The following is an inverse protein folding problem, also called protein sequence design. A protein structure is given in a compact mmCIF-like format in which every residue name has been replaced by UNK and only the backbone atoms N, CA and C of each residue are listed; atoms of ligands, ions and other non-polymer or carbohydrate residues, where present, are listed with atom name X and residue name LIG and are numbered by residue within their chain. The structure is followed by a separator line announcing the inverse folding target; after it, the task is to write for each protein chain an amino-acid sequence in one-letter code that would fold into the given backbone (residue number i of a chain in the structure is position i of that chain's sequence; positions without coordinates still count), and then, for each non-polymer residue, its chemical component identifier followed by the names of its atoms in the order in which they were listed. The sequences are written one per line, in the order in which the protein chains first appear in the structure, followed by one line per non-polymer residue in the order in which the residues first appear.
data_IF_766194937786
#
_entry.id   IF_766194937786
#
_cell.length_a   1.000
_cell.length_b   1.000
_cell.length_c   1.000
_cell.angle_alpha   90.00
_cell.angle_beta   90.00
_cell.angle_gamma   90.00
#
_symmetry.space_group_name_H-M   'P 1'
#
loop_
_entity.id
_entity.type
_entity.pdbx_description
1 polymer ?
#
# COMPACT_ATOMS: atom_id res chain seq x y z
N UNK A 1 -44.72 -66.27 -36.53
CA UNK A 1 -45.66 -65.62 -35.99
C UNK A 1 -46.02 -64.56 -34.31
N UNK A 2 -45.79 -63.69 -34.56
CA UNK A 2 -46.09 -62.63 -33.35
C UNK A 2 -45.53 -62.98 -31.72
N UNK A 3 -44.53 -62.24 -31.41
CA UNK A 3 -44.67 -61.06 -30.48
C UNK A 3 -45.00 -60.87 -29.20
N UNK A 4 -43.79 -60.71 -28.26
CA UNK A 4 -43.95 -59.66 -27.61
C UNK A 4 -44.08 -59.97 -26.03
N UNK A 5 -44.01 -59.64 -24.84
CA UNK A 5 -44.05 -58.99 -23.65
C UNK A 5 -42.83 -59.05 -22.76
N UNK A 6 -41.68 -58.20 -22.37
CA UNK A 6 -41.74 -57.28 -21.27
C UNK A 6 -42.20 -57.79 -20.31
N UNK A 7 -41.20 -58.16 -19.62
CA UNK A 7 -41.41 -59.08 -18.05
C UNK A 7 -39.85 -59.30 -17.80
N UNK A 8 -38.95 -59.46 -18.23
CA UNK A 8 -37.71 -59.85 -17.97
C UNK A 8 -36.31 -58.76 -16.98
N UNK A 9 -36.70 -57.77 -17.16
CA UNK A 9 -35.88 -56.90 -16.31
C UNK A 9 -35.85 -56.40 -15.15
N UNK A 10 -36.11 -57.11 -14.23
CA UNK A 10 -36.53 -56.37 -12.93
C UNK A 10 -36.10 -57.56 -12.06
N UNK A 11 -34.96 -57.67 -11.42
CA UNK A 11 -33.90 -58.89 -11.03
C UNK A 11 -32.87 -59.21 -10.88
N UNK A 12 -31.76 -57.27 -11.09
CA UNK A 12 -30.52 -57.59 -10.55
C UNK A 12 -30.39 -56.02 -9.83
N UNK A 13 -30.85 -56.07 -8.90
CA UNK A 13 -30.67 -54.51 -8.27
C UNK A 13 -31.27 -54.84 -6.81
N UNK A 14 -30.05 -55.83 -6.18
CA UNK A 14 -30.12 -55.67 -4.17
C UNK A 14 -28.92 -56.46 -3.62
N UNK A 15 -28.03 -56.48 -2.70
CA UNK A 15 -27.30 -57.16 -2.26
C UNK A 15 -25.99 -57.32 -2.45
N UNK A 16 -24.78 -56.19 -2.98
CA UNK A 16 -23.63 -56.62 -2.51
C UNK A 16 -22.49 -55.19 -2.41
N UNK A 17 -23.17 -54.56 -1.09
CA UNK A 17 -22.21 -53.46 -0.99
C UNK A 17 -21.40 -54.31 0.38
N UNK A 18 -19.83 -54.27 -0.06
CA UNK A 18 -18.92 -54.17 0.66
C UNK A 18 -17.53 -54.55 0.20
N UNK A 19 -16.42 -53.59 0.25
CA UNK A 19 -15.03 -53.52 0.05
C UNK A 19 -15.09 -54.59 -1.65
N UNK A 20 -14.56 -53.31 -2.52
CA UNK A 20 -13.38 -53.37 -3.50
C UNK A 20 -12.55 -51.88 -3.66
N UNK A 21 -12.50 -51.22 -3.03
CA UNK A 21 -10.98 -50.09 -2.79
C UNK A 21 -11.54 -49.10 -3.29
N UNK A 22 -11.48 -48.39 -2.50
CA UNK A 22 -11.30 -46.45 -2.69
C UNK A 22 -10.01 -46.63 -3.85
N UNK A 23 -10.56 -46.05 -5.54
CA UNK A 23 -9.59 -45.10 -6.11
C UNK A 23 -10.04 -43.67 -4.92
N UNK A 24 -9.44 -43.85 -4.47
CA UNK A 24 -9.37 -41.38 -4.12
C UNK A 24 -9.88 -40.98 -5.77
N UNK A 25 -11.47 -40.54 -5.35
CA UNK A 25 -11.08 -39.20 -6.00
C UNK A 25 -10.63 -38.22 -4.79
N UNK A 26 -9.32 -37.84 -5.24
CA UNK A 26 -8.50 -37.03 -4.77
C UNK A 26 -7.38 -36.02 -6.38
N UNK A 27 -8.37 -36.56 -7.61
CA UNK A 27 -8.30 -35.16 -8.81
C UNK A 27 -9.99 -35.02 -8.87
N UNK A 28 -10.51 -33.94 -8.03
CA UNK A 28 -11.10 -32.71 -8.83
C UNK A 28 -11.13 -31.66 -7.63
N UNK A 29 -10.09 -31.51 -7.14
CA UNK A 29 -10.29 -30.51 -6.22
C UNK A 29 -9.24 -29.20 -6.32
N UNK A 30 -8.82 -29.15 -7.88
CA UNK A 30 -8.57 -27.54 -7.83
C UNK A 30 -9.17 -26.83 -8.43
N UNK A 31 -9.88 -25.69 -8.07
CA UNK A 31 -10.47 -24.59 -8.37
C UNK A 31 -9.33 -23.33 -9.29
N UNK A 32 -10.10 -23.00 -10.22
CA UNK A 32 -8.65 -21.79 -10.79
C UNK A 32 -7.95 -21.19 -10.16
N UNK A 33 -6.75 -21.13 -9.81
CA UNK A 33 -5.76 -20.75 -8.95
C UNK A 33 -6.26 -19.27 -8.35
N UNK A 34 -6.29 -18.74 -7.69
CA UNK A 34 -6.95 -17.37 -7.36
C UNK A 34 -5.71 -16.77 -6.67
N UNK A 35 -5.88 -15.39 -7.35
CA UNK A 35 -4.98 -14.16 -7.02
C UNK A 35 -5.24 -13.49 -6.30
N UNK A 36 -4.60 -13.13 -5.02
CA UNK A 36 -5.04 -11.61 -4.35
C UNK A 36 -4.66 -10.47 -3.93
N UNK A 37 -4.80 -9.73 -4.90
CA UNK A 37 -4.00 -8.13 -4.54
C UNK A 37 -3.51 -7.97 -3.22
N UNK A 38 -2.17 -7.79 -3.15
CA UNK A 38 -1.35 -6.98 -1.98
C UNK A 38 -1.94 -5.92 -2.04
N UNK A 39 -2.20 -5.72 -0.54
CA UNK A 39 -3.23 -4.72 0.03
C UNK A 39 -2.42 -3.15 -0.79
N UNK A 40 -1.25 -3.19 -1.01
CA UNK A 40 -0.22 -1.93 -1.28
C UNK A 40 -0.29 -2.10 -2.84
N UNK A 41 -0.62 -1.10 -3.53
CA UNK A 41 -0.07 -0.72 -5.12
C UNK A 41 1.50 -0.31 -5.27
N UNK A 42 1.95 -0.58 -5.58
CA UNK A 42 3.59 -0.48 -5.26
C UNK A 42 3.81 1.21 -6.10
N UNK A 43 4.15 1.70 -6.09
CA UNK A 43 4.11 3.29 -7.09
C UNK A 43 5.75 3.33 -6.74
N UNK A 44 6.02 3.40 -8.09
CA UNK A 44 7.75 3.65 -8.46
C UNK A 44 7.77 5.02 -8.86
N UNK A 45 8.03 6.15 -8.14
CA UNK A 45 8.36 7.19 -8.77
C UNK A 45 9.94 7.60 -9.59
N UNK A 46 9.89 7.19 -10.70
CA UNK A 46 11.27 8.00 -11.39
C UNK A 46 11.24 8.90 -12.07
N UNK A 47 10.09 9.86 -12.15
CA UNK A 47 10.34 11.34 -12.21
C UNK A 47 11.42 12.59 -11.93
N UNK A 48 11.80 13.48 -12.60
CA UNK A 48 12.76 14.83 -12.68
C UNK A 48 12.10 15.67 -13.04
N UNK A 49 11.66 16.61 -12.24
CA UNK A 49 10.82 17.89 -12.48
C UNK A 49 9.35 17.74 -12.87
N UNK A 50 9.07 16.59 -12.13
CA UNK A 50 7.08 16.28 -12.28
C UNK A 50 6.91 16.53 -11.00
N UNK A 51 6.13 17.56 -10.19
CA UNK A 51 5.18 17.44 -9.66
C UNK A 51 3.86 17.05 -9.61
N UNK A 52 3.29 16.42 -8.88
CA UNK A 52 2.40 15.43 -8.37
C UNK A 52 1.14 16.27 -7.60
N UNK A 53 0.25 16.79 -8.08
CA UNK A 53 -0.72 17.49 -7.46
C UNK A 53 -1.79 17.01 -6.85
N UNK A 54 -2.11 15.77 -7.61
CA UNK A 54 -2.79 14.78 -6.92
C UNK A 54 -2.37 13.59 -6.91
N UNK A 55 -2.67 12.13 -6.25
CA UNK A 55 -2.12 10.94 -6.36
C UNK A 55 -3.80 9.90 -5.74
N UNK A 56 -4.48 9.63 -6.41
CA UNK A 56 -5.80 8.26 -5.70
C UNK A 56 -5.12 7.02 -6.60
N UNK A 57 -5.10 5.98 -6.18
CA UNK A 57 -5.21 4.83 -6.90
C UNK A 57 -6.11 3.52 -5.60
N UNK A 58 -6.61 2.28 -6.99
CA UNK A 58 -7.15 1.41 -5.74
C UNK A 58 -7.28 0.50 -7.10
N UNK A 59 -8.15 -0.71 -6.20
CA UNK A 59 -8.90 -2.15 -7.22
C UNK A 59 -9.86 -2.02 -8.10
N UNK A 60 -10.36 -0.48 -8.00
CA UNK A 60 -11.11 -0.05 -9.24
C UNK A 60 -10.48 0.55 -10.20
N UNK A 61 -8.96 0.86 -9.84
CA UNK A 61 -8.29 1.88 -11.14
C UNK A 61 -7.69 2.93 -10.69
N UNK A 62 -7.19 4.16 -10.94
CA UNK A 62 -6.81 5.63 -10.20
C UNK A 62 -7.03 7.02 -11.27
N UNK A 63 -6.40 7.84 -10.51
CA UNK A 63 -6.34 8.67 -11.05
C UNK A 63 -5.37 9.96 -10.38
N UNK A 64 -3.83 10.27 -11.26
CA UNK A 64 -3.47 11.11 -10.88
C UNK A 64 -3.58 12.44 -11.76
N UNK A 65 -3.05 13.66 -10.78
CA UNK A 65 -2.79 14.71 -11.74
C UNK A 65 -1.17 15.62 -11.68
N UNK A 66 -0.88 15.90 -12.36
CA UNK A 66 0.83 16.53 -12.49
C UNK A 66 1.20 17.24 -13.46
N UNK A 67 2.17 18.17 -12.90
CA UNK A 67 2.78 19.32 -13.26
C UNK A 67 3.96 19.25 -14.10
N UNK A 68 4.03 19.37 -15.09
CA UNK A 68 5.43 19.46 -15.95
C UNK A 68 5.80 20.98 -16.01
N UNK A 69 7.08 21.01 -15.69
CA UNK A 69 7.75 22.69 -16.13
C UNK A 69 8.25 22.34 -17.93
N UNK A 70 8.48 23.17 -18.07
CA UNK A 70 9.14 23.44 -19.51
C UNK A 70 10.38 23.56 -19.03
N UNK A 71 11.39 24.09 -18.35
CA UNK A 71 12.55 22.72 -17.54
C UNK A 71 12.83 21.18 -18.42
N UNK A 72 12.10 20.44 -18.15
CA UNK A 72 12.28 19.58 -18.65
C UNK A 72 12.82 18.94 -19.34
N UNK A 73 12.12 19.17 -20.70
CA UNK A 73 13.13 19.00 -21.74
C UNK A 73 13.82 19.91 -22.42
N UNK A 74 15.31 20.34 -21.97
CA UNK A 74 16.12 20.97 -21.91
C UNK A 74 15.58 22.66 -22.27
N UNK A 75 14.98 22.94 -21.54
CA UNK A 75 14.05 23.98 -21.31
C UNK A 75 13.24 24.53 -22.84
N UNK A 76 12.42 23.46 -23.57
CA UNK A 76 12.03 23.31 -24.53
C UNK A 76 10.68 24.59 -24.37
N UNK A 77 10.20 24.91 -23.66
CA UNK A 77 8.84 26.02 -23.16
C UNK A 77 9.03 26.41 -22.00
N UNK A 78 10.25 26.66 -21.67
CA UNK A 78 10.98 27.67 -20.28
C UNK A 78 10.80 28.88 -20.67
N UNK A 79 10.23 29.90 -19.86
CA UNK A 79 9.18 29.87 -18.32
C UNK A 79 7.73 29.45 -18.82
N UNK A 80 7.42 28.14 -18.92
CA UNK A 80 6.35 27.57 -18.85
C UNK A 80 5.77 26.45 -18.57
N UNK A 81 4.30 25.83 -18.14
CA UNK A 81 4.41 24.80 -17.58
C UNK A 81 3.22 24.04 -18.36
N UNK A 82 3.26 22.71 -18.40
CA UNK A 82 1.73 21.95 -18.44
C UNK A 82 1.07 21.12 -17.12
N UNK A 83 -0.14 20.90 -16.84
CA UNK A 83 -0.57 20.11 -16.13
C UNK A 83 -1.77 19.34 -16.60
N UNK A 84 -1.45 17.94 -16.10
CA UNK A 84 -2.34 16.73 -17.18
C UNK A 84 -2.98 15.77 -15.88
N UNK A 85 -3.79 15.53 -16.45
CA UNK A 85 -4.34 14.18 -15.56
C UNK A 85 -4.64 12.80 -16.43
N UNK A 86 -3.76 11.89 -15.73
CA UNK A 86 -4.24 10.90 -16.47
C UNK A 86 -5.28 9.79 -15.38
N UNK A 87 -5.93 9.05 -15.97
CA UNK A 87 -7.00 7.98 -15.00
C UNK A 87 -6.69 6.91 -15.56
N UNK A 88 -6.75 6.05 -15.02
CA UNK A 88 -6.90 4.41 -15.47
C UNK A 88 -8.61 3.51 -14.49
N UNK A 89 -8.98 2.95 -15.33
CA UNK A 89 -10.75 1.94 -14.61
C UNK A 89 -10.13 1.10 -15.27
N UNK A 90 -10.66 0.06 -14.00
CA UNK A 90 -11.01 -1.49 -14.59
C UNK A 90 -12.52 -1.67 -14.42
N UNK A 91 -12.82 -2.97 -15.00
CA UNK A 91 -14.21 -2.81 -15.80
C UNK A 91 -14.87 -3.24 -14.05
N UNK A 92 -14.20 -4.11 -13.39
CA UNK A 92 -14.53 -4.50 -12.17
C UNK A 92 -13.50 -4.08 -11.25
N UNK A 93 -13.78 -4.69 -9.67
CA UNK A 93 -12.93 -4.81 -8.37
C UNK A 93 -11.77 -5.70 -9.13
N UNK A 94 -10.68 -5.80 -8.91
CA UNK A 94 -9.42 -6.51 -9.27
C UNK A 94 -8.55 -6.96 -7.71
N UNK A 95 -9.76 -6.81 -6.85
CA UNK A 95 -8.55 -7.87 -5.45
C UNK A 95 -8.71 -9.03 -5.56
N UNK A 96 -9.93 -9.88 -6.28
CA UNK A 96 -9.38 -10.75 -6.93
C UNK A 96 -9.76 -11.09 -7.68
N UNK A 97 -8.27 -12.10 -8.42
CA UNK A 97 -8.42 -12.45 -9.97
C UNK A 97 -8.53 -14.26 -9.79
N UNK A 98 -9.01 -14.64 -10.93
CA UNK A 98 -8.90 -16.44 -11.34
C UNK A 98 -8.13 -16.26 -12.26
N UNK A 99 -7.73 -17.82 -12.22
CA UNK A 99 -7.38 -18.28 -13.80
C UNK A 99 -7.91 -17.89 -14.77
N UNK A 100 -7.41 -17.18 -16.13
CA UNK A 100 -8.23 -17.20 -16.97
C UNK A 100 -9.07 -15.71 -17.40
N UNK A 101 -9.05 -15.30 -16.20
CA UNK A 101 -10.02 -13.89 -16.27
C UNK A 101 -9.55 -12.93 -17.23
N UNK A 102 -10.53 -12.72 -17.50
CA UNK A 102 -10.28 -11.17 -19.11
C UNK A 102 -10.64 -9.99 -18.39
N UNK A 103 -10.13 -9.08 -17.68
CA UNK A 103 -10.78 -7.60 -16.87
C UNK A 103 -10.35 -6.50 -18.12
N UNK A 104 -11.60 -5.73 -18.72
CA UNK A 104 -11.00 -4.43 -19.48
C UNK A 104 -10.78 -3.88 -18.55
N UNK A 105 -10.03 -3.10 -19.21
CA UNK A 105 -9.41 -1.72 -18.27
C UNK A 105 -9.37 -0.54 -19.56
N UNK A 106 -9.56 0.70 -19.18
CA UNK A 106 -9.53 2.06 -19.58
C UNK A 106 -8.45 2.92 -19.34
N UNK A 107 -7.55 3.11 -19.88
CA UNK A 107 -6.75 4.16 -19.89
C UNK A 107 -6.90 5.66 -20.57
N UNK A 108 -6.73 6.66 -19.51
CA UNK A 108 -6.92 8.15 -20.75
C UNK A 108 -6.01 8.85 -19.93
N UNK A 109 -5.61 10.15 -20.82
CA UNK A 109 -4.92 11.34 -20.64
C UNK A 109 -5.02 12.47 -21.05
N UNK A 110 -5.08 13.39 -20.61
CA UNK A 110 -6.11 15.16 -21.06
C UNK A 110 -4.46 16.08 -20.29
N UNK A 111 -4.69 17.18 -20.88
CA UNK A 111 -4.25 18.33 -20.62
C UNK A 111 -5.44 19.29 -19.79
N UNK A 112 -5.26 19.60 -18.26
CA UNK A 112 -5.93 20.22 -17.54
C UNK A 112 -5.41 22.08 -17.97
N UNK A 113 -4.63 22.14 -17.82
CA UNK A 113 -4.40 23.33 -18.40
C UNK A 113 -2.35 24.32 -18.66
N UNK A 114 -2.28 25.17 -19.49
CA UNK A 114 -1.13 25.34 -19.64
C UNK A 114 -0.65 26.69 -19.99
N UNK A 115 0.62 27.00 -19.42
CA UNK A 115 1.24 28.44 -19.69
C UNK A 115 1.80 28.55 -20.26
N UNK A 116 1.75 29.55 -21.19
CA UNK A 116 2.74 29.76 -22.31
C UNK A 116 4.33 30.17 -21.72
N UNK A 117 5.39 29.81 -22.59
CA UNK A 117 5.36 29.29 -23.79
C UNK A 117 4.52 28.09 -23.90
N UNK A 118 4.56 27.09 -23.41
CA UNK A 118 4.28 25.53 -23.30
C UNK A 118 2.84 25.76 -24.11
N UNK A 119 2.41 25.03 -24.75
CA UNK A 119 0.89 24.79 -25.85
C UNK A 119 -0.32 23.64 -25.91
N UNK A 120 0.63 22.54 -25.29
CA UNK A 120 0.26 20.96 -25.24
C UNK A 120 1.38 19.97 -25.55
N UNK A 121 2.53 20.66 -25.83
CA UNK A 121 3.45 19.59 -26.90
C UNK A 121 4.08 19.36 -25.72
N UNK A 122 4.42 18.97 -24.47
CA UNK A 122 4.76 17.83 -23.80
C UNK A 122 3.80 16.76 -23.18
N UNK A 123 2.46 17.65 -23.33
CA UNK A 123 1.35 16.55 -22.96
C UNK A 123 0.93 15.93 -24.23
N UNK A 124 1.24 15.49 -25.53
CA UNK A 124 1.26 15.08 -26.44
C UNK A 124 1.86 14.26 -26.19
N UNK A 125 3.12 13.72 -25.72
CA UNK A 125 4.44 13.17 -25.31
C UNK A 125 4.72 12.60 -24.15
N UNK A 126 3.51 12.15 -23.62
CA UNK A 126 3.25 11.99 -22.08
C UNK A 126 2.09 11.18 -22.24
N UNK A 127 2.29 9.74 -21.81
CA UNK A 127 1.27 8.83 -21.88
C UNK A 127 1.28 7.82 -21.10
N UNK A 128 0.00 7.50 -20.84
CA UNK A 128 -0.52 5.80 -19.77
C UNK A 128 -1.21 4.71 -20.54
N UNK A 129 -0.10 3.59 -19.80
CA UNK A 129 -0.33 2.53 -20.66
C UNK A 129 -0.86 1.46 -19.59
N UNK A 130 -1.51 0.10 -19.38
CA UNK A 130 -1.50 -1.01 -18.66
C UNK A 130 -0.31 -1.79 -19.28
N UNK A 131 0.16 -2.41 -18.50
CA UNK A 131 1.60 -2.93 -18.96
C UNK A 131 1.77 -4.60 -18.23
N UNK A 132 2.64 -5.22 -19.06
CA UNK A 132 3.19 -6.33 -18.25
C UNK A 132 4.83 -6.88 -19.08
N UNK A 133 5.47 -6.85 -17.82
CA UNK A 133 6.69 -7.16 -18.72
C UNK A 133 8.13 -6.87 -17.12
N UNK A 134 9.48 -6.44 -17.50
CA UNK A 134 10.15 -5.91 -16.54
C UNK A 134 9.96 -5.20 -16.05
N UNK A 135 9.31 -4.59 -14.54
CA UNK A 135 8.95 -3.44 -14.24
C UNK A 135 10.26 -2.95 -13.71
N UNK A 136 10.26 -1.66 -13.19
CA UNK A 136 11.48 -1.24 -12.04
C UNK A 136 11.48 -1.84 -10.97
N UNK A 137 10.92 -2.80 -10.47
CA UNK A 137 11.21 -2.93 -9.20
C UNK A 137 12.08 -4.23 -8.67
N UNK A 138 12.93 -4.46 -7.96
CA UNK A 138 14.29 -4.86 -7.56
C UNK A 138 14.31 -6.25 -8.14
N UNK A 139 15.49 -6.57 -8.47
CA UNK A 139 16.13 -8.09 -9.08
C UNK A 139 15.04 -9.37 -7.93
N UNK A 140 15.56 -8.97 -6.70
CA UNK A 140 15.31 -9.81 -5.85
C UNK A 140 13.61 -10.41 -5.72
N UNK A 141 12.54 -9.18 -6.03
CA UNK A 141 11.26 -9.15 -6.01
C UNK A 141 11.44 -9.86 -7.77
N UNK A 142 11.97 -9.53 -8.58
CA UNK A 142 11.69 -9.49 -10.21
C UNK A 142 11.83 -11.39 -10.07
N UNK A 143 12.92 -11.71 -8.88
CA UNK A 143 13.17 -13.25 -9.06
C UNK A 143 12.15 -14.01 -8.36
N UNK A 144 11.10 -13.39 -7.74
CA UNK A 144 10.18 -14.20 -7.11
C UNK A 144 8.29 -13.59 -8.05
N UNK A 145 8.83 -13.30 -8.97
CA UNK A 145 7.28 -12.70 -10.10
C UNK A 145 7.37 -14.04 -10.99
N UNK A 146 5.98 -14.52 -11.34
CA UNK A 146 5.25 -15.34 -12.05
C UNK A 146 5.42 -14.33 -13.04
N UNK A 147 6.01 -13.51 -14.17
CA UNK A 147 5.44 -12.87 -14.98
C UNK A 147 5.26 -12.64 -16.17
N UNK A 148 4.68 -13.78 -16.31
CA UNK A 148 4.01 -14.88 -17.68
C UNK A 148 2.49 -15.07 -16.96
N UNK A 149 2.48 -14.70 -16.11
CA UNK A 149 0.67 -15.06 -15.06
C UNK A 149 -0.27 -13.93 -15.58
N UNK A 150 0.08 -12.66 -15.51
CA UNK A 150 -0.77 -11.72 -15.08
C UNK A 150 -0.47 -10.54 -16.16
N UNK A 151 -0.66 -10.62 -17.80
CA UNK A 151 -0.17 -9.97 -19.14
C UNK A 151 -1.35 -8.67 -19.40
N UNK A 152 -0.78 -7.94 -20.17
CA UNK A 152 -1.61 -7.25 -21.03
C UNK A 152 -1.60 -7.88 -22.87
N UNK A 153 -2.14 -7.52 -23.54
CA UNK A 153 -2.57 -7.99 -24.95
C UNK A 153 -0.73 -6.99 -25.67
N UNK A 154 0.15 -7.57 -26.45
CA UNK A 154 1.09 -7.14 -27.07
C UNK A 154 0.92 -6.14 -27.89
N UNK A 155 -0.04 -5.52 -27.66
CA UNK A 155 -0.35 -4.59 -28.95
C UNK A 155 -0.23 -3.02 -28.51
N UNK A 156 0.06 -2.90 -27.31
CA UNK A 156 0.43 -1.70 -26.31
C UNK A 156 -0.29 -0.56 -26.67
N UNK A 157 -1.61 -0.55 -26.42
CA UNK A 157 -2.62 0.40 -26.74
C UNK A 157 -2.02 1.70 -25.65
N UNK A 158 -1.49 2.80 -25.84
CA UNK A 158 -1.33 3.58 -24.90
C UNK A 158 -2.09 5.22 -25.27
N UNK A 159 -3.04 5.73 -24.00
CA UNK A 159 -3.31 6.90 -24.22
C UNK A 159 -2.07 8.01 -23.63
N UNK A 160 -2.24 8.89 -24.45
CA UNK A 160 -1.72 10.18 -24.82
C UNK A 160 -2.03 11.70 -23.84
N UNK A 161 -1.81 12.50 -23.07
CA UNK A 161 -2.18 13.94 -22.30
C UNK A 161 -2.26 14.82 -23.39
N UNK A 162 -3.65 15.01 -24.54
CA UNK A 162 -4.23 16.08 -25.15
C UNK A 162 -4.97 16.61 -25.30
N UNK A 163 -5.01 17.51 -25.88
CA UNK A 163 -6.15 19.18 -25.77
C UNK A 163 -6.90 18.36 -25.58
N UNK A 164 -7.75 17.11 -26.23
CA UNK A 164 -8.96 16.35 -25.87
C UNK A 164 -8.35 14.58 -25.34
N UNK A 165 -9.12 14.27 -24.08
CA UNK A 165 -9.13 13.23 -23.61
C UNK A 165 -8.72 12.48 -24.68
N UNK A 166 -7.52 11.48 -24.75
CA UNK A 166 -7.45 9.95 -25.62
C UNK A 166 -8.02 9.16 -24.78
N UNK A 167 -8.83 8.47 -24.92
CA UNK A 167 -9.21 7.38 -24.24
C UNK A 167 -8.82 6.07 -25.45
N UNK A 168 -8.33 4.83 -24.06
CA UNK A 168 -7.71 3.36 -24.98
C UNK A 168 -8.46 2.38 -24.29
N UNK A 169 -8.64 1.31 -24.81
CA UNK A 169 -9.30 0.57 -24.04
C UNK A 169 -8.07 -0.79 -24.26
N UNK A 170 -7.97 -1.20 -23.33
CA UNK A 170 -6.60 -2.77 -22.82
C UNK A 170 -7.43 -3.75 -21.88
N UNK A 171 -6.88 -4.72 -22.05
CA UNK A 171 -7.46 -5.78 -20.95
C UNK A 171 -6.08 -6.51 -20.18
N UNK A 172 -6.66 -6.74 -19.09
CA UNK A 172 -5.35 -7.41 -18.35
C UNK A 172 -6.14 -8.70 -18.33
N UNK A 173 -4.99 -9.96 -18.66
CA UNK A 173 -5.59 -11.17 -18.64
C UNK A 173 -4.42 -11.95 -17.40
N UNK A 174 -5.19 -13.03 -17.30
CA UNK A 174 -4.87 -14.35 -16.30
C UNK A 174 -4.30 -15.85 -16.46
N UNK A 175 -3.48 -15.65 -16.95
CA UNK A 175 -2.98 -17.07 -17.83
C UNK A 175 -3.55 -17.96 -17.18
N UNK A 176 -3.93 -19.73 -17.54
CA UNK A 176 -4.50 -20.36 -17.38
C UNK A 176 -3.56 -21.55 -17.49
N UNK A 177 -3.20 -21.79 -16.24
CA UNK A 177 -1.79 -23.30 -16.49
C UNK A 177 -1.24 -23.55 -15.39
N UNK A 178 -1.02 -24.61 -14.84
CA UNK A 178 -0.20 -24.88 -13.35
C UNK A 178 0.64 -23.30 -12.55
N UNK A 179 0.77 -23.22 -11.99
CA UNK A 179 1.45 -21.88 -11.33
C UNK A 179 2.90 -22.79 -11.52
N UNK A 180 3.53 -21.47 -11.99
CA UNK A 180 5.13 -22.20 -11.54
C UNK A 180 5.40 -22.17 -9.82
N UNK A 181 6.27 -23.02 -9.29
CA UNK A 181 5.83 -23.79 -7.97
C UNK A 181 6.65 -22.30 -6.69
N UNK A 182 7.76 -22.24 -8.03
CA UNK A 182 8.23 -20.79 -6.96
C UNK A 182 8.56 -20.04 -8.41
N UNK A 183 7.49 -18.79 -8.35
CA UNK A 183 7.06 -17.64 -8.03
C UNK A 183 6.03 -17.68 -7.32
N UNK A 184 5.85 -16.98 -5.96
CA UNK A 184 4.37 -16.71 -5.38
C UNK A 184 3.71 -15.70 -5.86
N UNK A 185 4.53 -14.81 -6.18
CA UNK A 185 3.58 -13.50 -7.13
C UNK A 185 3.33 -13.30 -7.99
N UNK A 186 2.69 -12.50 -9.01
CA UNK A 186 2.21 -12.25 -10.08
C UNK A 186 1.86 -11.00 -10.04
N UNK A 187 2.18 -9.67 -11.03
CA UNK A 187 1.87 -8.36 -11.04
C UNK A 187 1.55 -7.85 -12.38
N UNK A 188 0.89 -6.92 -12.59
CA UNK A 188 0.99 -6.06 -13.83
C UNK A 188 1.48 -4.71 -13.35
N UNK A 189 1.47 -3.29 -14.34
CA UNK A 189 1.42 -2.34 -14.22
C UNK A 189 0.67 -1.48 -14.38
N UNK A 190 0.75 -0.27 -14.45
CA UNK A 190 0.04 0.99 -15.07
C UNK A 190 1.32 1.60 -15.18
N UNK A 191 2.06 1.99 -16.60
CA UNK A 191 2.95 2.66 -16.49
C UNK A 191 2.38 4.39 -16.76
N UNK A 192 3.07 5.68 -16.37
CA UNK A 192 2.87 6.63 -17.08
C UNK A 192 4.21 7.53 -17.59
N UNK A 193 4.85 7.77 -18.85
CA UNK A 193 5.84 8.17 -18.90
C UNK A 193 5.32 9.73 -19.22
N UNK A 194 6.20 11.03 -19.02
CA UNK A 194 6.96 11.88 -19.17
C UNK A 194 7.95 12.00 -20.26
N UNK A 195 7.91 12.21 -21.21
CA UNK A 195 8.75 12.55 -22.35
C UNK A 195 10.33 13.09 -21.88
N UNK A 196 11.21 13.43 -21.29
CA UNK A 196 12.05 13.74 -20.36
C UNK A 196 12.14 14.15 -19.10
N UNK A 197 10.89 13.86 -18.46
CA UNK A 197 10.00 13.61 -17.19
C UNK A 197 10.51 12.39 -16.45
N UNK A 198 10.75 11.45 -17.17
CA UNK A 198 10.94 10.46 -16.31
C UNK A 198 9.26 9.64 -16.21
N UNK A 199 9.57 8.46 -15.24
CA UNK A 199 8.81 7.99 -15.08
C UNK A 199 7.55 7.66 -13.92
N UNK A 200 6.15 7.07 -13.81
CA UNK A 200 5.48 6.88 -12.52
C UNK A 200 4.82 5.70 -13.06
N UNK A 201 5.02 4.94 -12.27
CA UNK A 201 4.89 3.18 -11.89
C UNK A 201 3.31 3.05 -10.93
N UNK A 202 2.60 2.25 -11.18
CA UNK A 202 1.37 1.31 -10.41
C UNK A 202 1.95 0.19 -10.31
N UNK A 203 2.42 -0.57 -9.51
CA UNK A 203 2.43 -1.59 -9.97
C UNK A 203 1.61 -2.68 -8.83
N UNK A 204 0.50 -3.43 -9.45
CA UNK A 204 -0.52 -4.49 -9.18
C UNK A 204 -0.11 -5.74 -8.60
N UNK A 205 0.60 -5.94 -7.56
CA UNK A 205 1.33 -7.30 -7.36
C UNK A 205 0.33 -7.78 -6.32
N UNK A 206 0.28 -9.49 -7.07
CA UNK A 206 -0.88 -10.77 -6.26
C UNK A 206 -0.15 -11.88 -5.79
N UNK A 207 -0.54 -12.21 -4.54
CA UNK A 207 -0.26 -13.47 -4.20
C UNK A 207 -1.02 -14.21 -4.46
N UNK A 208 -0.68 -15.40 -4.61
CA UNK A 208 -1.12 -17.21 -4.87
C UNK A 208 -2.10 -16.98 -3.30
N UNK A 209 -3.88 -17.23 -3.54
CA UNK A 209 -4.61 -17.22 -2.14
C UNK A 209 -4.39 -18.85 -1.39
N UNK A 210 -3.71 -19.81 -2.31
CA UNK A 210 -3.51 -21.08 -1.71
C UNK A 210 -2.33 -21.29 -1.08
N UNK A 211 -1.55 -19.98 -1.33
CA UNK A 211 0.06 -20.19 -0.96
C UNK A 211 -0.06 -19.03 0.35
N UNK A 212 -1.45 -18.69 1.02
CA UNK A 212 -1.24 -17.89 2.52
C UNK A 212 -1.04 -18.91 3.24
N UNK A 213 0.55 -18.61 3.64
CA UNK A 213 1.26 -19.65 4.27
C UNK A 213 0.65 -20.06 5.76
N UNK A 214 0.57 -21.12 5.91
CA UNK A 214 -0.22 -21.60 7.23
C UNK A 214 0.78 -20.90 8.25
N UNK A 215 0.28 -19.88 8.90
CA UNK A 215 1.34 -19.14 10.43
C UNK A 215 1.85 -20.11 10.86
N UNK A 216 2.87 -20.30 11.68
CA UNK A 216 3.90 -21.22 12.47
C UNK A 216 2.88 -21.84 13.44
N UNK A 217 2.30 -23.27 13.36
CA UNK A 217 1.10 -23.70 14.42
C UNK A 217 0.92 -23.13 15.72
N UNK A 218 -0.16 -22.85 16.04
CA UNK A 218 -0.45 -22.10 17.38
C UNK A 218 -0.25 -22.82 17.94
N UNK A 219 1.13 -22.48 18.70
CA UNK A 219 2.34 -22.88 19.84
C UNK A 219 0.95 -22.23 21.21
N UNK A 220 1.09 -23.36 22.25
CA UNK A 220 0.11 -23.95 23.28
C UNK A 220 -0.89 -22.65 23.61
N UNK A 221 -1.80 -22.09 23.70
CA UNK A 221 -2.26 -21.09 23.65
C UNK A 221 -2.29 -20.06 25.30
N UNK A 222 -0.90 -19.26 25.23
CA UNK A 222 -1.65 -18.37 26.06
C UNK A 222 -2.81 -17.85 26.07
N UNK A 223 -3.06 -17.92 27.56
CA UNK A 223 -4.50 -17.39 27.63
C UNK A 223 -5.18 -15.82 26.98
N UNK A 224 -5.74 -16.25 25.87
CA UNK A 224 -6.09 -14.57 25.42
C UNK A 224 -7.41 -14.31 25.85
N UNK A 225 -7.06 -13.07 26.46
CA UNK A 225 -8.01 -11.88 27.23
C UNK A 225 -8.79 -11.18 25.40
N UNK A 226 -9.78 -11.24 25.28
CA UNK A 226 -11.01 -10.30 24.39
C UNK A 226 -10.91 -9.28 24.24
N UNK A 227 -10.82 -9.04 22.73
CA UNK A 227 -10.81 -6.94 22.95
C UNK A 227 -10.15 -6.30 22.67
N UNK A 228 -9.78 -5.55 21.49
CA UNK A 228 -9.36 -3.76 21.44
C UNK A 228 -9.41 -3.40 19.95
N UNK A 229 -10.46 -3.15 19.57
CA UNK A 229 -10.90 -2.36 18.17
C UNK A 229 -9.37 -2.36 17.03
N UNK A 230 -10.29 -2.58 16.00
CA UNK A 230 -9.52 -2.37 14.67
C UNK A 230 -8.57 -1.27 14.41
N UNK A 231 -6.92 -1.64 15.16
CA UNK A 231 -5.48 -0.65 14.95
C UNK A 231 -4.73 -0.52 13.51
N UNK A 232 -5.25 0.06 12.71
CA UNK A 232 -5.41 0.34 11.49
C UNK A 232 -3.31 0.69 11.38
N UNK A 233 -2.45 0.07 11.11
CA UNK A 233 -0.99 0.26 10.56
C UNK A 233 -1.04 0.10 9.63
N UNK A 234 -0.35 1.76 9.52
CA UNK A 234 -0.01 2.42 8.10
C UNK A 234 1.27 2.00 7.48
N UNK A 235 1.64 2.78 6.39
CA UNK A 235 3.15 2.58 5.86
C UNK A 235 3.23 3.85 5.06
N UNK A 236 4.59 4.04 5.25
CA UNK A 236 5.45 4.99 5.07
C UNK A 236 6.53 4.46 4.45
N UNK A 237 6.63 4.58 3.10
CA UNK A 237 7.61 3.90 1.92
C UNK A 237 9.13 5.24 1.83
N UNK A 238 10.38 4.57 1.65
CA UNK A 238 11.04 5.78 1.83
C UNK A 238 11.37 6.21 3.25
N UNK A 239 11.39 5.91 4.32
CA UNK A 239 10.70 6.08 5.87
C UNK A 239 11.81 5.10 6.64
N UNK A 240 12.98 5.88 7.65
CA UNK A 240 13.32 5.24 8.73
C UNK A 240 13.08 5.64 10.11
N UNK A 241 12.50 4.90 10.82
CA UNK A 241 12.02 5.21 12.03
C UNK A 241 12.77 5.25 13.11
N UNK A 242 14.05 5.90 12.80
CA UNK A 242 15.34 5.26 13.85
C UNK A 242 14.62 5.00 15.50
N UNK A 243 14.99 3.87 16.44
CA UNK A 243 15.20 3.88 18.21
C UNK A 243 13.61 3.37 18.39
N UNK A 244 13.31 3.38 19.27
CA UNK A 244 12.19 2.91 20.14
C UNK A 244 11.98 1.25 19.50
N UNK A 245 13.43 0.63 19.03
CA UNK A 245 12.91 -0.78 18.78
C UNK A 245 12.73 -1.60 20.28
N UNK A 246 12.05 -2.56 20.47
CA UNK A 246 12.48 -3.43 21.24
C UNK A 246 12.13 -4.93 21.14
N UNK A 247 11.91 -5.39 19.85
CA UNK A 247 11.81 -6.89 19.19
C UNK A 247 12.49 -6.42 17.64
N UNK A 248 13.54 -7.68 16.78
CA UNK A 248 13.29 -7.52 15.75
C UNK A 248 13.42 -9.42 15.14
N UNK A 249 12.83 -9.03 13.78
CA UNK A 249 13.46 -10.48 12.67
C UNK A 249 13.33 -10.26 11.99
N UNK A 250 13.90 -11.57 11.21
CA UNK A 250 14.31 -11.97 9.58
C UNK A 250 13.47 -12.01 9.12
N UNK A 251 12.66 -11.09 8.01
CA UNK A 251 11.28 -11.42 7.43
C UNK A 251 11.78 -12.53 5.91
N UNK A 252 11.35 -13.59 5.92
CA UNK A 252 11.25 -14.38 4.97
C UNK A 252 11.07 -13.70 4.06
N UNK A 253 11.78 -14.08 2.53
CA UNK A 253 11.34 -13.47 1.23
C UNK A 253 10.94 -11.90 1.33
N UNK A 254 11.80 -11.22 2.44
CA UNK A 254 11.54 -9.78 1.94
C UNK A 254 10.11 -9.07 2.02
N UNK A 255 9.11 -9.79 2.51
CA UNK A 255 7.68 -9.61 2.31
C UNK A 255 7.29 -8.25 2.95
N UNK A 256 7.68 -7.09 3.07
CA UNK A 256 7.03 -5.84 3.84
C UNK A 256 5.95 -5.96 5.06
N UNK A 257 4.98 -6.61 4.51
CA UNK A 257 3.88 -7.06 5.32
C UNK A 257 4.28 -7.87 6.60
N UNK A 258 5.03 -8.53 6.47
CA UNK A 258 5.45 -9.41 8.02
C UNK A 258 5.72 -8.81 9.05
N UNK A 259 6.33 -6.96 8.92
CA UNK A 259 6.48 -6.27 9.82
C UNK A 259 4.85 -5.47 10.01
N UNK A 260 4.34 -5.28 9.42
CA UNK A 260 3.25 -4.05 9.83
C UNK A 260 1.91 -5.07 10.38
N UNK A 261 1.72 -6.82 9.76
CA UNK A 261 1.25 -7.93 10.38
C UNK A 261 1.50 -8.27 12.05
N UNK A 262 2.79 -8.01 12.10
CA UNK A 262 3.67 -8.21 13.51
C UNK A 262 3.20 -7.04 14.25
N UNK A 263 3.41 -6.01 13.80
CA UNK A 263 2.79 -4.82 14.76
C UNK A 263 1.27 -4.58 15.24
N UNK A 264 0.54 -5.17 14.14
CA UNK A 264 -1.10 -5.21 14.35
C UNK A 264 -1.14 -5.95 15.37
N UNK A 265 -0.46 -7.43 15.58
CA UNK A 265 -0.97 -8.33 16.26
C UNK A 265 -0.09 -8.20 17.54
N UNK A 266 1.26 -7.12 17.93
CA UNK A 266 1.31 -6.57 19.11
C UNK A 266 1.09 -5.69 20.08
N UNK A 267 0.39 -5.20 20.84
CA UNK A 267 -0.72 -4.31 22.19
C UNK A 267 0.87 -3.69 21.92
N UNK A 268 1.83 -3.96 22.50
CA UNK A 268 3.09 -3.08 22.99
C UNK A 268 3.55 -2.42 21.48
N UNK A 269 3.34 -2.97 20.01
CA UNK A 269 4.23 -2.20 18.75
C UNK A 269 3.04 -0.85 18.64
N UNK A 270 3.85 0.28 18.46
CA UNK A 270 3.23 1.66 18.36
C UNK A 270 3.93 1.78 16.90
N UNK A 271 5.06 0.87 16.60
CA UNK A 271 5.45 1.42 14.96
C UNK A 271 6.43 0.20 14.54
N UNK A 272 6.48 0.07 13.44
CA UNK A 272 7.52 -0.83 12.54
C UNK A 272 8.44 -0.40 11.97
N UNK A 273 9.68 -0.75 11.54
CA UNK A 273 10.68 -0.36 10.02
C UNK A 273 10.59 -1.60 9.53
N UNK A 274 10.46 -2.27 8.65
CA UNK A 274 11.15 -2.84 7.39
C UNK A 274 12.12 -2.52 6.65
N UNK A 275 13.31 -3.36 6.99
CA UNK A 275 14.64 -2.96 6.28
C UNK A 275 14.76 -3.65 5.29
N UNK A 276 14.90 -3.22 3.92
CA UNK A 276 15.36 -4.09 2.90
C UNK A 276 16.66 -4.93 3.03
N UNK A 277 16.13 -5.60 1.93
CA UNK A 277 18.12 -7.01 1.84
C UNK A 277 18.64 -5.81 1.20
N UNK A 278 19.75 -6.04 1.89
CA UNK A 278 20.92 -5.56 0.97
C UNK A 278 22.15 -6.05 1.50
N UNK A 279 23.12 -6.44 -0.08
CA UNK A 279 24.30 -6.90 0.00
C UNK A 279 24.72 -8.41 0.20
N UNK A 280 23.80 -9.26 0.23
CA UNK A 280 23.28 -10.25 0.99
C UNK A 280 22.90 -10.37 2.30
N UNK A 281 22.47 -9.29 2.58
CA UNK A 281 21.66 -9.35 4.26
C UNK A 281 20.30 -9.66 3.69
N UNK A 282 19.59 -10.35 4.76
CA UNK A 282 18.04 -10.90 4.92
C UNK A 282 17.57 -9.34 5.27
N UNK A 283 16.25 -9.40 4.85
CA UNK A 283 15.65 -8.24 5.81
C UNK A 283 14.98 -8.23 6.90
N UNK A 284 14.96 -7.26 7.43
CA UNK A 284 14.66 -7.05 8.77
C UNK A 284 13.81 -6.60 9.09
N UNK A 285 12.78 -6.92 10.07
CA UNK A 285 11.82 -6.56 10.58
C UNK A 285 11.97 -5.74 11.88
N UNK A 286 11.62 -4.32 12.17
CA UNK A 286 12.08 -3.92 13.71
C UNK A 286 10.78 -3.49 13.99
N UNK A 287 10.54 -3.80 15.58
CA UNK A 287 9.10 -3.48 16.15
C UNK A 287 9.63 -2.33 17.14
N UNK A 288 8.28 -1.39 17.19
CA UNK A 288 8.88 -0.07 18.26
C UNK A 288 7.76 0.02 18.70
N UNK A 289 8.18 0.13 20.07
CA UNK A 289 6.97 0.71 21.60
C UNK A 289 6.98 1.97 21.53
N UNK A 290 7.13 2.98 20.72
CA UNK A 290 7.29 4.18 20.65
C UNK A 290 7.05 4.49 18.98
N UNK A 291 6.36 5.96 18.28
CA UNK A 291 6.64 6.42 16.90
C UNK A 291 7.92 7.29 16.86
N UNK A 292 9.07 6.79 16.36
CA UNK A 292 10.13 8.02 16.50
C UNK A 292 10.23 8.65 14.92
N UNK A 293 10.55 10.09 15.27
CA UNK A 293 10.55 10.93 13.97
C UNK A 293 10.56 10.16 12.81
N UNK A 294 9.73 10.76 11.48
CA UNK A 294 10.33 9.69 10.11
C UNK A 294 11.31 10.74 9.54
N UNK A 295 12.34 9.85 9.40
CA UNK A 295 13.42 10.14 8.47
C UNK A 295 13.41 9.69 7.28
N UNK A 296 13.86 10.43 5.91
CA UNK A 296 13.70 9.63 4.43
C UNK A 296 15.08 9.28 4.50
N UNK A 297 14.67 7.68 4.37
CA UNK A 297 15.71 6.54 3.76
C UNK A 297 15.20 5.78 2.71
N UNK A 298 15.87 5.27 2.34
CA UNK A 298 15.81 4.52 0.62
C UNK A 298 15.88 3.16 1.43
N UNK A 299 16.11 2.94 2.51
CA UNK A 299 16.39 1.10 2.44
C UNK A 299 15.14 1.07 3.41
N UNK A 300 14.27 1.68 3.59
CA UNK A 300 13.45 1.03 4.79
C UNK A 300 11.68 1.55 4.30
N UNK A 301 11.01 0.91 4.72
CA UNK A 301 9.38 0.84 4.72
C UNK A 301 8.94 0.78 6.57
N UNK A 302 8.39 2.07 6.61
CA UNK A 302 8.53 1.91 8.46
C UNK A 302 6.38 2.24 8.47
N UNK A 303 6.20 2.11 9.48
CA UNK A 303 4.76 2.22 9.84
C UNK A 303 4.69 2.49 10.73
N UNK A 304 3.56 2.83 11.56
CA UNK A 304 2.51 3.09 12.71
C UNK A 304 1.31 2.72 12.84
N UNK A 305 1.14 2.70 14.05
CA UNK A 305 -0.13 1.77 14.66
C UNK A 305 -1.15 3.21 14.70
N UNK A 306 -2.30 3.37 14.17
CA UNK A 306 -3.07 4.15 13.91
C UNK A 306 -4.35 3.84 14.95
N UNK A 307 -3.97 4.19 15.94
CA UNK A 307 -5.71 3.76 16.59
C UNK A 307 -6.43 4.89 16.61
N UNK A 308 -8.03 4.19 15.63
CA UNK A 308 -9.07 5.58 15.64
C UNK A 308 -9.58 5.80 16.87
N UNK A 309 -9.31 7.70 17.24
CA UNK A 309 -9.72 7.84 18.17
C UNK A 309 -11.42 7.12 18.97
N UNK A 310 -11.43 6.96 20.20
CA UNK A 310 -12.63 6.83 20.78
C UNK A 310 -13.30 7.91 20.76
N UNK A 311 -14.58 7.82 19.98
CA UNK A 311 -15.24 9.03 19.98
C UNK A 311 -16.01 9.59 21.20
N UNK A 312 -14.87 9.61 22.33
CA UNK A 312 -14.94 10.71 23.66
C UNK A 312 -13.58 10.43 24.24
N UNK A 313 -12.82 10.09 23.56
CA UNK A 313 -11.43 11.16 24.27
C UNK A 313 -11.13 12.40 24.45
N UNK A 314 -11.18 12.97 25.78
CA UNK A 314 -10.91 14.27 26.14
C UNK A 314 -9.65 14.34 26.38
N UNK A 315 -8.90 15.46 25.75
CA UNK A 315 -7.53 15.41 26.00
C UNK A 315 -7.62 16.61 27.37
N UNK A 316 -6.32 16.72 28.32
CA UNK A 316 -6.75 17.49 29.22
C UNK A 316 -5.42 18.93 29.36
N UNK A 317 -5.99 19.79 29.45
CA UNK A 317 -5.12 20.98 29.91
C UNK A 317 -4.33 21.31 31.10
N UNK A 318 -2.95 21.06 31.20
CA UNK A 318 -2.12 21.31 31.57
C UNK A 318 -1.19 22.57 31.53
N UNK A 319 -1.62 23.15 32.22
CA UNK A 319 -0.31 24.79 32.11
C UNK A 319 0.41 24.55 33.36
N UNK A 320 1.87 25.19 32.85
CA UNK A 320 2.81 24.97 33.58
C UNK A 320 3.55 23.82 33.41
N UNK A 321 3.46 22.68 32.32
CA UNK A 321 4.04 21.04 32.41
C UNK A 321 4.22 21.09 30.98
N UNK A 322 5.30 19.99 30.78
CA UNK A 322 6.11 19.43 29.69
C UNK A 322 5.93 18.21 30.06
N UNK A 323 5.74 17.55 28.98
CA UNK A 323 5.36 15.69 29.15
C UNK A 323 6.45 15.21 28.68
N UNK A 324 7.83 15.82 28.98
CA UNK A 324 8.94 14.77 27.85
C UNK A 324 9.00 13.66 27.04
N UNK A 325 9.50 13.87 25.76
CA UNK A 325 9.71 12.66 25.34
C UNK A 325 8.23 12.15 24.41
N UNK A 326 8.82 11.15 23.31
CA UNK A 326 7.66 10.46 22.79
C UNK A 326 7.12 10.80 21.57
N UNK A 327 7.69 12.40 21.47
CA UNK A 327 7.45 13.53 20.45
C UNK A 327 8.19 12.89 19.03
N UNK A 328 6.52 12.26 18.21
CA UNK A 328 6.72 11.78 16.97
C UNK A 328 6.92 13.53 16.00
N UNK A 329 6.31 14.02 16.37
CA UNK A 329 6.19 15.50 15.37
C UNK A 329 6.05 16.86 15.82
N UNK A 330 6.90 17.70 15.50
CA UNK A 330 7.03 19.05 16.02
C UNK A 330 6.96 20.15 14.35
N UNK A 331 6.37 21.03 15.00
CA UNK A 331 6.18 22.44 14.28
C UNK A 331 5.65 23.65 15.18
N UNK A 332 6.14 24.37 13.94
CA UNK A 332 5.99 25.89 14.73
C UNK A 332 4.65 26.20 14.15
N UNK A 333 3.89 26.82 15.11
CA UNK A 333 2.44 27.24 15.34
C UNK A 333 2.41 29.16 14.85
N UNK A 334 1.24 29.05 13.69
CA UNK A 334 1.12 30.09 13.30
C UNK A 334 0.81 31.44 14.42
N UNK A 335 0.37 31.22 15.31
CA UNK A 335 0.27 31.95 16.49
C UNK A 335 0.07 31.56 18.24
N UNK A 336 0.42 32.00 19.19
CA UNK A 336 0.47 31.60 20.20
C UNK A 336 -0.85 31.46 20.91
N UNK A 337 -0.59 30.03 20.53
CA UNK A 337 -2.60 29.84 21.19
C UNK A 337 -2.11 27.82 21.39
N UNK A 338 -1.84 27.31 22.59
CA UNK A 338 -1.83 25.93 23.35
C UNK A 338 -3.09 25.22 22.44
N UNK A 339 -4.25 25.75 22.60
CA UNK A 339 -5.76 25.48 21.67
C UNK A 339 -5.02 24.48 20.75
N UNK A 340 -4.03 25.15 19.59
CA UNK A 340 -4.28 24.70 17.77
C UNK A 340 -3.28 23.08 18.69
N UNK A 341 -2.47 22.71 19.52
CA UNK A 341 -1.86 21.85 19.73
C UNK A 341 -2.84 20.63 20.36
N UNK A 342 -3.40 20.91 21.48
CA UNK A 342 -4.45 20.36 21.63
C UNK A 342 -5.62 19.90 20.18
N UNK A 343 -5.85 20.53 19.87
CA UNK A 343 -6.91 20.25 18.49
C UNK A 343 -6.34 19.53 17.46
N UNK A 344 -4.94 19.63 17.21
CA UNK A 344 -4.03 18.74 16.04
C UNK A 344 -3.86 17.04 16.80
N UNK A 345 -3.58 17.16 18.14
CA UNK A 345 -3.47 16.34 18.50
C UNK A 345 -4.68 15.67 18.90
N UNK A 346 -5.81 15.80 19.08
CA UNK A 346 -7.40 15.86 18.85
C UNK A 346 -7.94 14.90 17.94
N UNK A 347 -7.20 15.60 16.50
CA UNK A 347 -7.71 14.91 15.66
C UNK A 347 -6.57 13.56 14.93
N UNK A 348 -5.38 13.76 15.64
CA UNK A 348 -4.26 12.39 15.23
C UNK A 348 -4.84 10.90 15.92
N UNK A 349 -5.24 10.11 15.47
CA UNK A 349 -5.37 8.91 15.89
C UNK A 349 -4.15 8.57 16.85
N UNK A 350 -3.01 8.94 16.44
CA UNK A 350 -1.93 8.48 16.91
C UNK A 350 -1.05 9.46 18.06
N UNK A 351 -1.60 10.87 18.32
CA UNK A 351 -1.48 11.57 19.34
C UNK A 351 -2.09 11.41 20.63
N UNK A 352 -0.88 10.66 21.75
CA UNK A 352 -1.63 10.63 23.08
C UNK A 352 -1.17 11.41 24.59
N UNK A 353 -0.36 12.01 23.90
CA UNK A 353 -0.72 13.74 24.47
C UNK A 353 -0.18 14.74 23.64
N UNK A 354 0.04 15.76 23.99
CA UNK A 354 1.07 17.32 23.53
C UNK A 354 1.53 17.84 24.34
N UNK A 355 2.39 18.44 23.98
CA UNK A 355 2.89 19.86 24.47
C UNK A 355 3.51 21.30 23.55
N UNK A 356 2.69 22.03 24.01
CA UNK A 356 2.58 23.70 23.23
C UNK A 356 3.88 24.16 24.43
N UNK A 357 4.75 25.16 23.55
CA UNK A 357 5.74 26.46 23.79
C UNK A 357 5.74 27.05 23.58
N UNK A 358 5.71 27.74 24.76
CA UNK A 358 5.59 29.37 23.89
C UNK A 358 6.72 30.27 23.40
N UNK A 359 6.89 31.19 22.70
CA UNK A 359 7.45 31.48 22.11
C UNK A 359 8.83 32.50 23.11
N UNK A 360 10.00 32.03 22.02
CA UNK A 360 10.85 32.28 22.96
C UNK A 360 11.65 31.38 24.44
N UNK A 361 10.92 30.06 24.18
CA UNK A 361 11.07 28.83 25.02
C UNK A 361 12.28 28.34 24.84
N UNK A 362 11.82 27.81 23.36
CA UNK A 362 12.28 26.97 22.33
C UNK A 362 12.75 27.09 20.82
N UNK A 363 12.49 28.32 21.04
CA UNK A 363 13.13 29.06 19.88
C UNK A 363 12.03 30.61 19.52
N UNK A 364 11.93 31.29 18.70
CA UNK A 364 11.58 32.56 18.63
C UNK A 364 9.80 32.41 17.94
N UNK A 365 9.51 31.23 17.58
CA UNK A 365 8.22 31.00 17.38
C UNK A 365 7.35 30.16 18.35
N UNK A 366 6.39 30.26 18.43
CA UNK A 366 5.47 29.21 19.45
C UNK A 366 5.28 27.61 18.72
N UNK A 367 5.55 26.70 19.82
CA UNK A 367 6.15 25.15 18.52
C UNK A 367 5.35 24.29 19.35
N UNK A 368 4.75 23.46 18.75
CA UNK A 368 4.14 22.25 19.50
C UNK A 368 4.62 20.80 19.00
N UNK A 369 4.20 19.84 20.14
CA UNK A 369 5.04 18.55 19.85
C UNK A 369 3.90 18.01 19.94
N UNK A 370 3.54 16.62 19.10
CA UNK A 370 2.43 15.40 19.28
C UNK A 370 3.11 13.93 19.96
N UNK A 371 2.83 13.58 20.56
CA UNK A 371 3.53 12.32 21.06
C UNK A 371 2.70 11.38 21.28
N UNK A 372 3.59 10.61 20.81
CA UNK A 372 2.14 8.63 20.81
C UNK A 372 2.69 7.97 22.13
N UNK A 373 2.88 9.08 23.16
CA UNK A 373 3.04 8.24 24.72
C UNK A 373 2.08 9.75 25.62
N UNK A 374 1.72 9.25 26.68
CA UNK A 374 1.35 10.09 27.32
C UNK A 374 2.50 10.47 28.73
N UNK A 375 3.49 11.11 28.50
CA UNK A 375 5.15 10.75 29.41
C UNK A 375 4.18 11.43 31.09
N UNK A 376 4.88 11.06 32.40
CA UNK A 376 4.28 12.21 32.95
C UNK A 376 4.72 13.42 33.35
N UNK A 377 3.54 14.42 33.92
CA UNK A 377 4.03 15.56 33.17
C UNK A 377 5.49 16.50 34.17
N UNK A 378 6.01 17.12 33.61
CA UNK A 378 7.28 17.68 34.31
C UNK A 378 7.06 19.22 34.95
N UNK A 379 7.03 19.81 35.70
CA UNK A 379 6.70 21.50 36.07
C UNK A 379 7.25 21.82 34.95
N UNK A 380 7.46 22.77 34.03
CA UNK A 380 8.16 23.70 33.50
C UNK A 380 7.17 25.21 32.98
N UNK A 381 7.76 26.21 33.20
CA UNK A 381 6.18 26.74 33.49
C UNK A 381 6.33 27.70 31.67
N UNK A 382 7.10 27.18 31.04
CA UNK A 382 7.43 27.56 29.64
C UNK A 382 5.75 27.24 28.84
N UNK A 383 5.47 26.08 29.10
CA UNK A 383 4.67 24.94 28.41
C UNK A 383 3.25 24.88 29.18
N UNK A 384 2.38 23.78 28.15
CA UNK A 384 1.12 23.83 28.13
C UNK A 384 1.13 22.32 27.13
N UNK A 385 1.16 21.35 28.74
CA UNK A 385 0.93 20.09 27.99
C UNK A 385 -0.97 19.69 28.43
N UNK A 386 -1.24 18.35 27.63
CA UNK A 386 -2.39 17.76 27.65
C UNK A 386 -1.90 16.20 27.47
N UNK A 387 -3.16 15.24 27.75
CA UNK A 387 -2.74 14.12 27.68
C UNK A 387 -3.83 13.54 27.34
N UNK A 388 -4.70 12.43 26.78
CA UNK A 388 -5.98 11.84 26.55
C UNK A 388 -6.56 11.01 27.65
N UNK A 389 -7.32 10.80 27.92
CA UNK A 389 -8.04 10.71 29.39
C UNK A 389 -8.84 8.85 28.77
#
# INVERSE_FOLDING_TARGET
MRIRSVADWVRIAALSAAALVELSVAALADGPGTWVLDSNILVLNKTTGVTILSDTHGPEGGSVRIKLDGSVLGNYCDPGFEEMQFDWQFARDIHQLSEGDVVPATVSGKILRSQAPCNGDLAAVSGIWVWSGDAPISDDLQAQVDGDRIFTKIDQQHAWAGKDPHNVADQVFVRVGEPHPEPPLAYFGVEISFRGGGDLWYVYMYRRADQTNPGPAPGPAAPSTPSGLGATVSSELHVDRRGGDYDHFPVPNADPQACSTACAGDARCLAYTFVLPTGGQPALCWLKSSIPPATPSDCCISGIRTQTPPPSSTLTIEDGFDRKGSDYTQYDLPTSDPNLCLQDCSADGRCLSYTYTRPGARGPLPRCYLKSAAPPPVADQCCTSGARQ
#
